data_IF_279327740218
#
_entry.id   IF_279327740218
#
_cell.length_a   1.000
_cell.length_b   1.000
_cell.length_c   1.000
_cell.angle_alpha   90.00
_cell.angle_beta   90.00
_cell.angle_gamma   90.00
#
_symmetry.space_group_name_H-M   'P 1'
#
loop_
_entity.id
_entity.type
_entity.pdbx_description
1 polymer ?
#
# COMPACT_ATOMS: atom_id res chain seq x y z
N UNK A 1 -9.16 -15.95 13.03
CA UNK A 1 -10.04 -16.77 12.68
C UNK A 1 -10.24 -16.14 11.18
N UNK A 2 -9.08 -16.88 10.33
CA UNK A 2 -9.01 -16.02 9.13
C UNK A 2 -10.16 -15.62 8.30
N UNK A 3 -10.48 -14.08 7.62
CA UNK A 3 -11.97 -13.96 7.09
C UNK A 3 -11.07 -13.60 5.65
N UNK A 4 -12.23 -13.88 4.58
CA UNK A 4 -12.29 -13.47 3.28
C UNK A 4 -11.15 -12.74 2.66
N UNK A 5 -10.20 -13.45 1.94
CA UNK A 5 -9.59 -12.39 0.67
C UNK A 5 -10.43 -13.05 -0.46
N UNK A 6 -10.73 -12.04 -1.48
CA UNK A 6 -11.51 -12.16 -2.61
C UNK A 6 -11.26 -13.01 -3.72
N UNK A 7 -10.21 -13.44 -4.28
CA UNK A 7 -9.72 -14.37 -5.30
C UNK A 7 -8.10 -15.24 -4.32
N UNK A 8 -7.84 -14.32 -3.84
CA UNK A 8 -6.52 -14.83 -3.25
C UNK A 8 -6.77 -15.95 -2.22
N UNK A 9 -6.37 -17.58 -1.94
CA UNK A 9 -6.48 -18.22 -0.88
C UNK A 9 -5.67 -18.03 0.39
N UNK A 10 -6.48 -18.40 1.82
CA UNK A 10 -5.93 -18.67 2.80
C UNK A 10 -4.80 -18.99 2.70
N UNK A 11 -4.22 -20.24 1.83
CA UNK A 11 -3.27 -21.04 2.05
C UNK A 11 -2.20 -19.50 1.20
N UNK A 12 -2.27 -18.82 0.20
CA UNK A 12 -1.80 -17.83 0.14
C UNK A 12 -0.88 -16.92 0.98
N UNK A 13 -1.75 -16.76 1.86
CA UNK A 13 -1.68 -15.69 3.02
C UNK A 13 -0.77 -16.82 4.34
N UNK A 14 -1.43 -17.46 4.65
CA UNK A 14 -0.18 -19.01 5.11
C UNK A 14 0.53 -19.03 4.68
N UNK A 15 0.77 -19.05 3.44
CA UNK A 15 2.42 -19.13 2.47
C UNK A 15 3.32 -17.73 2.45
N UNK A 16 2.63 -16.88 3.19
CA UNK A 16 3.57 -15.38 3.14
C UNK A 16 4.75 -15.40 3.70
N UNK A 17 5.67 -15.66 3.17
CA UNK A 17 7.47 -15.47 3.75
C UNK A 17 7.08 -14.69 4.93
N UNK A 18 7.33 -14.54 6.29
CA UNK A 18 8.10 -13.59 7.18
C UNK A 18 6.43 -13.05 7.67
N UNK A 19 4.97 -13.59 7.46
CA UNK A 19 4.17 -12.79 7.73
C UNK A 19 4.34 -12.35 9.09
N UNK A 20 4.57 -12.93 10.27
CA UNK A 20 3.95 -12.63 11.78
C UNK A 20 5.36 -11.71 11.89
N UNK A 21 6.50 -11.76 11.22
CA UNK A 21 7.29 -10.59 11.51
C UNK A 21 7.05 -9.26 10.66
N UNK A 22 5.97 -9.01 9.81
CA UNK A 22 5.22 -8.01 9.10
C UNK A 22 4.63 -7.82 10.03
N UNK A 23 4.08 -8.49 10.59
CA UNK A 23 2.73 -8.35 11.23
C UNK A 23 3.27 -7.17 12.76
N UNK A 24 4.54 -8.06 13.17
CA UNK A 24 5.04 -6.96 13.98
C UNK A 24 5.29 -5.91 14.21
N UNK A 25 6.29 -6.24 12.82
CA UNK A 25 6.88 -4.57 12.42
C UNK A 25 5.54 -3.47 12.15
N UNK A 26 4.90 -3.66 11.19
CA UNK A 26 3.50 -2.84 11.31
C UNK A 26 3.01 -2.56 12.50
N UNK A 27 2.65 -3.57 13.59
CA UNK A 27 2.60 -2.92 15.12
C UNK A 27 3.38 -1.86 15.46
N UNK A 28 4.49 -2.57 15.70
CA UNK A 28 5.80 -1.15 16.16
C UNK A 28 5.40 0.31 15.35
N UNK A 29 5.36 0.00 13.75
CA UNK A 29 5.33 1.22 12.95
C UNK A 29 3.69 2.09 13.76
N UNK A 30 2.61 1.37 13.67
CA UNK A 30 1.64 1.86 14.21
C UNK A 30 1.66 2.89 15.59
N UNK A 31 2.87 1.80 16.70
CA UNK A 31 3.09 2.73 18.50
C UNK A 31 3.52 4.42 17.76
N UNK A 32 4.57 4.15 16.78
CA UNK A 32 5.23 5.01 16.20
C UNK A 32 4.28 6.60 15.57
N UNK A 33 3.45 6.32 15.19
CA UNK A 33 2.17 6.74 14.14
C UNK A 33 1.75 8.28 15.02
N UNK A 34 2.04 9.24 14.14
CA UNK A 34 1.94 11.00 14.04
C UNK A 34 0.17 11.29 14.15
N UNK A 35 -0.51 10.58 14.85
CA UNK A 35 -2.12 10.86 14.74
C UNK A 35 -2.87 11.68 15.44
N UNK A 36 -2.42 12.55 15.68
CA UNK A 36 -2.41 13.97 16.79
C UNK A 36 -4.14 14.07 16.41
N UNK A 37 -4.46 14.30 15.48
CA UNK A 37 -5.66 14.87 15.08
C UNK A 37 -6.85 13.56 15.08
N UNK A 38 -6.88 12.57 14.75
CA UNK A 38 -7.57 11.65 14.20
C UNK A 38 -7.66 10.58 15.78
N UNK A 39 -6.25 10.77 16.23
CA UNK A 39 -6.32 9.37 17.34
C UNK A 39 -6.11 8.30 16.54
N UNK A 40 -6.06 7.81 15.25
CA UNK A 40 -6.19 6.44 14.40
C UNK A 40 -4.98 6.04 13.95
N UNK A 41 -3.79 5.21 14.48
CA UNK A 41 -2.76 4.72 14.53
C UNK A 41 -2.91 3.90 13.44
N UNK A 42 -1.60 3.76 12.49
CA UNK A 42 -1.87 2.80 11.51
C UNK A 42 -0.38 2.54 11.39
N UNK A 43 -0.04 1.35 11.10
CA UNK A 43 1.23 1.04 10.91
C UNK A 43 1.13 0.17 9.71
N UNK A 44 2.16 0.41 8.81
CA UNK A 44 2.81 -0.77 7.57
C UNK A 44 3.85 -0.95 7.50
N UNK A 45 4.05 -2.22 6.95
CA UNK A 45 5.40 -3.04 6.92
C UNK A 45 5.35 -3.87 5.45
N UNK A 46 6.29 -3.59 4.30
CA UNK A 46 6.22 -3.64 3.49
C UNK A 46 7.65 -5.18 3.05
N UNK A 47 7.50 -6.42 2.45
CA UNK A 47 8.18 -6.91 2.13
C UNK A 47 8.80 -7.14 0.69
N UNK A 48 10.50 -6.73 0.26
CA UNK A 48 10.56 -6.94 -0.92
C UNK A 48 11.12 -8.09 -1.50
N UNK A 49 11.60 -8.26 -2.70
CA UNK A 49 12.32 -9.31 -3.35
C UNK A 49 13.84 -9.78 -2.57
N UNK A 50 14.31 -8.89 -2.25
CA UNK A 50 15.35 -9.24 -1.87
C UNK A 50 15.44 -9.32 -0.03
N UNK A 51 14.04 -9.75 0.53
CA UNK A 51 14.05 -10.29 2.00
C UNK A 51 13.71 -9.22 2.91
N UNK A 52 13.83 -8.00 2.55
CA UNK A 52 13.91 -6.63 3.29
C UNK A 52 12.79 -6.04 3.88
N UNK A 53 12.42 -6.14 5.21
CA UNK A 53 10.69 -5.37 5.21
C UNK A 53 11.05 -3.80 5.87
N UNK A 54 10.59 -2.88 4.92
CA UNK A 54 10.29 -1.37 5.01
C UNK A 54 9.34 -1.22 5.86
N UNK A 55 9.33 -0.57 6.81
CA UNK A 55 7.87 -0.25 7.61
C UNK A 55 7.55 1.50 7.42
N UNK A 56 6.46 1.57 7.66
CA UNK A 56 5.74 3.36 7.54
C UNK A 56 4.66 3.20 8.78
N UNK A 57 4.30 4.50 8.61
CA UNK A 57 2.94 4.49 9.60
C UNK A 57 2.46 6.19 9.73
N UNK A 58 1.13 5.99 9.68
CA UNK A 58 0.71 7.29 9.39
C UNK A 58 1.15 8.51 9.72
N UNK A 59 1.02 9.73 9.28
CA UNK A 59 2.04 11.23 9.45
C UNK A 59 0.80 11.90 9.72
N UNK A 60 -0.38 12.31 10.28
CA UNK A 60 -1.17 13.78 9.97
C UNK A 60 -0.69 14.77 10.19
N UNK A 61 -1.01 15.45 9.32
CA UNK A 61 -0.60 17.48 9.46
C UNK A 61 -2.26 17.87 9.31
N UNK A 62 -1.76 19.53 10.27
CA UNK A 62 -2.88 20.35 10.05
C UNK A 62 -3.53 20.29 8.48
N UNK A 63 -2.85 20.41 7.57
CA UNK A 63 -3.16 20.77 5.62
C UNK A 63 -3.10 19.31 5.38
N UNK A 64 -4.33 18.63 6.05
CA UNK A 64 -4.88 17.45 5.85
C UNK A 64 -4.65 16.50 4.52
N UNK A 65 -4.25 17.54 3.17
CA UNK A 65 -4.03 16.86 2.20
C UNK A 65 -2.27 16.55 1.73
N UNK A 66 -1.82 17.44 3.18
CA UNK A 66 -0.33 16.25 3.29
C UNK A 66 -0.25 15.46 4.34
N UNK A 67 -1.46 14.77 5.11
CA UNK A 67 -1.36 13.88 5.37
C UNK A 67 -0.61 12.36 4.57
N UNK A 68 0.43 11.64 5.81
CA UNK A 68 0.82 10.24 4.85
C UNK A 68 0.39 9.75 5.58
N UNK A 69 -0.47 8.38 4.18
CA UNK A 69 -0.77 6.94 5.34
C UNK A 69 0.06 5.89 5.56
N UNK A 70 0.46 5.08 6.44
CA UNK A 70 1.49 4.18 6.71
C UNK A 70 2.03 3.63 5.42
N UNK A 71 0.96 3.09 4.55
CA UNK A 71 1.09 2.06 3.14
C UNK A 71 2.23 3.25 2.56
N UNK A 72 2.01 4.19 2.21
CA UNK A 72 2.58 5.61 1.56
C UNK A 72 4.18 5.64 1.89
N UNK A 73 4.23 5.47 3.31
CA UNK A 73 5.47 5.83 4.35
C UNK A 73 6.27 4.59 3.57
N UNK A 74 5.58 3.43 4.20
CA UNK A 74 6.43 2.24 3.70
C UNK A 74 6.86 1.67 2.50
N UNK A 75 6.22 2.64 1.09
CA UNK A 75 6.71 2.16 0.09
C UNK A 75 7.87 3.90 -0.30
N UNK A 76 7.69 4.51 0.34
CA UNK A 76 8.73 5.63 0.30
C UNK A 76 10.02 5.06 0.86
N UNK A 77 10.08 4.23 2.02
CA UNK A 77 10.85 4.12 2.93
C UNK A 77 11.87 2.86 2.08
N UNK A 78 11.05 1.94 1.18
CA UNK A 78 11.29 1.03 0.14
C UNK A 78 12.30 1.63 -0.62
N UNK A 79 11.50 2.29 -1.81
CA UNK A 79 11.80 3.10 -2.71
C UNK A 79 13.27 3.78 -2.46
N UNK A 80 13.44 4.19 -1.31
CA UNK A 80 15.07 4.82 -0.58
C UNK A 80 15.51 4.23 0.00
N UNK A 81 15.20 3.20 -0.06
CA UNK A 81 16.50 2.20 0.99
C UNK A 81 16.90 1.34 -0.54
N UNK A 82 16.24 1.24 -1.74
CA UNK A 82 17.34 0.33 -2.88
C UNK A 82 16.20 -0.73 -3.22
N UNK A 83 14.73 -0.83 -2.19
CA UNK A 83 14.34 -2.13 -2.80
C UNK A 83 14.00 -2.65 -3.95
N UNK A 84 14.02 -3.91 -4.14
CA UNK A 84 13.66 -4.82 -5.22
C UNK A 84 12.54 -4.74 -5.92
N UNK A 85 11.62 -5.73 -6.36
CA UNK A 85 9.98 -5.81 -6.78
C UNK A 85 9.44 -6.05 -5.18
N UNK A 86 8.35 -5.20 -5.03
CA UNK A 86 7.57 -5.26 -3.67
C UNK A 86 6.60 -7.03 -4.01
N UNK A 87 6.57 -7.50 -3.11
CA UNK A 87 6.13 -8.80 -2.80
C UNK A 87 4.85 -8.64 -1.94
N UNK A 88 4.81 -8.50 -0.52
CA UNK A 88 3.35 -7.87 0.04
C UNK A 88 3.73 -6.68 1.03
N UNK A 89 2.36 -6.07 1.29
CA UNK A 89 2.25 -5.49 2.73
C UNK A 89 1.45 -5.65 3.25
N UNK A 90 1.85 -5.54 4.29
CA UNK A 90 0.95 -5.75 5.65
C UNK A 90 0.70 -4.58 6.31
N UNK A 91 -0.73 -4.11 6.51
CA UNK A 91 -1.32 -2.93 7.22
C UNK A 91 -1.71 -3.22 8.54
N UNK A 92 -1.55 -2.54 9.58
CA UNK A 92 -2.49 -2.69 11.14
C UNK A 92 -3.09 -1.58 11.92
N UNK A 93 -4.34 -1.73 12.21
CA UNK A 93 -5.16 -0.75 12.64
C UNK A 93 -5.42 -1.18 14.43
N UNK A 94 -6.39 -0.31 14.58
CA UNK A 94 -7.09 -1.04 16.10
C UNK A 94 -8.41 -1.74 15.98
N UNK A 95 -9.20 -1.32 14.85
CA UNK A 95 -10.39 -1.95 14.78
C UNK A 95 -10.59 -3.22 14.82
N UNK A 96 -11.68 -3.61 15.53
CA UNK A 96 -12.04 -4.85 15.65
C UNK A 96 -11.82 -5.56 14.36
N UNK A 97 -12.56 -5.38 13.07
CA UNK A 97 -12.48 -5.72 11.89
C UNK A 97 -11.11 -4.83 10.71
N UNK A 98 -10.21 -5.52 10.71
CA UNK A 98 -9.06 -4.85 9.80
C UNK A 98 -9.86 -4.06 8.99
N UNK A 99 -8.90 -2.63 8.54
CA UNK A 99 -9.72 -1.59 7.97
C UNK A 99 -8.88 -2.04 6.88
N UNK A 100 -9.45 -1.92 5.64
CA UNK A 100 -8.48 -1.96 4.30
C UNK A 100 -7.98 -0.57 3.61
N UNK A 101 -6.74 -0.81 3.04
CA UNK A 101 -5.81 0.60 2.42
C UNK A 101 -7.13 1.43 1.61
N UNK A 102 -7.15 2.82 2.13
CA UNK A 102 -7.46 3.80 1.32
C UNK A 102 -7.41 3.55 -0.36
N UNK A 103 -7.98 4.08 -1.04
CA UNK A 103 -7.96 3.94 -2.47
C UNK A 103 -6.62 4.73 -3.09
N UNK A 104 -6.14 5.59 -2.17
CA UNK A 104 -4.98 6.44 -2.75
C UNK A 104 -3.51 5.43 -2.79
N UNK A 105 -3.52 4.78 -1.58
CA UNK A 105 -2.87 3.86 -1.47
C UNK A 105 -2.53 2.50 -1.85
N UNK A 106 -4.19 1.86 -3.02
CA UNK A 106 -4.47 1.31 -3.38
C UNK A 106 -3.56 1.44 -4.93
N UNK A 107 -3.83 2.93 -5.73
CA UNK A 107 -3.42 3.42 -6.78
C UNK A 107 -1.80 3.24 -6.45
N UNK A 108 -1.05 3.64 -5.98
CA UNK A 108 0.20 3.65 -5.35
C UNK A 108 0.91 2.09 -5.90
N UNK A 109 0.43 1.38 -4.50
CA UNK A 109 0.72 -0.15 -4.74
C UNK A 109 0.45 -0.38 -5.99
N UNK A 110 -0.64 -0.09 -7.36
CA UNK A 110 -0.52 -0.40 -8.47
C UNK A 110 0.43 -0.11 -9.35
N UNK A 111 1.80 0.65 -8.73
CA UNK A 111 2.55 0.71 -9.75
C UNK A 111 3.72 -0.02 -9.45
N UNK A 112 3.63 -0.94 -8.52
CA UNK A 112 4.45 -2.33 -7.74
C UNK A 112 4.28 -3.25 -8.62
N UNK A 113 2.91 -3.71 -9.16
CA UNK A 113 2.25 -4.76 -9.51
C UNK A 113 1.01 -4.79 -8.96
N UNK A 114 0.44 -5.76 -10.26
CA UNK A 114 -1.06 -6.22 -9.45
C UNK A 114 -1.31 -7.38 -8.48
N UNK A 115 -0.46 -8.16 -8.62
CA UNK A 115 -0.27 -9.13 -7.97
C UNK A 115 0.64 -9.12 -6.55
N UNK A 116 0.93 -7.83 -6.40
CA UNK A 116 1.12 -7.38 -4.78
C UNK A 116 0.30 -8.02 -4.13
N UNK A 117 0.67 -8.37 -2.74
CA UNK A 117 -0.59 -9.07 -2.14
C UNK A 117 -0.30 -8.12 -0.91
N UNK A 118 -1.58 -7.65 -0.55
CA UNK A 118 -2.47 -7.02 0.45
C UNK A 118 -3.06 -7.52 1.87
N UNK A 119 -2.01 -7.61 2.54
CA UNK A 119 -2.82 -8.06 3.58
C UNK A 119 -3.04 -7.05 5.00
N UNK A 120 -4.57 -6.68 5.28
CA UNK A 120 -4.91 -6.18 6.61
C UNK A 120 -5.25 -6.88 8.12
N UNK A 121 -4.17 -6.69 9.02
CA UNK A 121 -4.65 -7.08 10.11
C UNK A 121 -5.24 -6.28 11.62
N UNK A 122 -5.11 -6.79 12.61
CA UNK A 122 -6.31 -5.55 13.36
C UNK A 122 -5.29 -5.68 14.68
N UNK A 123 -4.87 -4.89 15.57
CA UNK A 123 -3.99 -4.78 16.75
C UNK A 123 -5.09 -5.20 18.03
N UNK A 124 -5.93 -5.41 17.73
CA UNK A 124 -7.32 -5.82 18.46
C UNK A 124 -7.74 -7.25 18.79
N UNK A 125 -7.43 -7.74 17.48
CA UNK A 125 -8.07 -9.12 17.29
C UNK A 125 -7.13 -9.87 16.48
N UNK A 126 -7.45 -11.28 15.73
CA UNK A 126 -6.59 -12.15 15.12
C UNK A 126 -6.75 -11.99 13.74
N UNK A 127 -8.17 -11.21 13.26
CA UNK A 127 -8.38 -11.54 11.83
C UNK A 127 -7.60 -10.72 10.88
N UNK A 128 -7.74 -11.21 9.97
CA UNK A 128 -6.65 -10.53 8.83
C UNK A 128 -7.79 -10.73 8.10
N UNK A 129 -7.52 -9.75 6.73
CA UNK A 129 -8.14 -9.60 5.58
C UNK A 129 -7.14 -8.99 4.49
N UNK A 130 -7.25 -9.70 3.29
CA UNK A 130 -6.09 -9.66 2.61
C UNK A 130 -7.16 -9.88 0.72
N UNK A 131 -5.97 -9.43 -0.03
CA UNK A 131 -6.14 -9.81 -1.56
C UNK A 131 -5.04 -9.50 -2.36
N UNK A 132 -5.26 -9.41 -3.76
CA UNK A 132 -4.17 -8.62 -4.44
C UNK A 132 -4.41 -7.55 -4.65
N UNK A 133 -3.83 -6.48 -5.40
CA UNK A 133 -3.93 -5.45 -5.51
C UNK A 133 -5.02 -5.37 -6.60
N UNK A 134 -4.94 -6.36 -7.61
CA UNK A 134 -6.31 -6.55 -8.44
C UNK A 134 -7.05 -6.72 -8.03
N UNK A 135 -7.24 -7.18 -7.05
CA UNK A 135 -8.76 -7.77 -6.38
C UNK A 135 -9.25 -6.53 -5.25
N UNK A 136 -8.47 -5.35 -4.97
CA UNK A 136 -8.63 -4.06 -4.33
C UNK A 136 -8.89 -2.73 -5.01
N UNK A 137 -8.29 -3.35 -6.33
CA UNK A 137 -8.47 -1.82 -7.17
C UNK A 137 -8.52 -2.43 -8.62
N UNK A 138 -10.36 -2.90 -8.74
CA UNK A 138 -11.03 -2.86 -9.61
C UNK A 138 -10.75 -2.19 -10.70
N UNK A 139 -10.48 -2.41 -12.43
CA UNK A 139 -10.70 -1.00 -13.17
C UNK A 139 -9.91 0.08 -12.89
N UNK A 140 -8.43 -0.31 -11.98
CA UNK A 140 -7.10 0.74 -11.22
C UNK A 140 -7.01 1.52 -12.77
N UNK A 141 -6.64 2.51 -12.86
CA UNK A 141 -6.03 3.48 -13.83
C UNK A 141 -4.40 3.08 -13.82
N UNK A 142 -3.65 2.44 -14.63
CA UNK A 142 -2.47 1.73 -14.82
C UNK A 142 -1.86 2.90 -16.03
N UNK A 143 -0.58 2.48 -16.08
CA UNK A 143 0.51 3.08 -16.33
C UNK A 143 0.54 2.21 -17.97
N UNK A 144 -0.07 1.15 -18.35
CA UNK A 144 -0.83 0.92 -19.54
C UNK A 144 -1.79 1.60 -20.07
N UNK A 145 -2.63 1.88 -19.61
CA UNK A 145 -3.78 3.35 -20.03
C UNK A 145 -3.30 4.71 -20.61
N UNK A 146 -1.99 5.03 -20.23
CA UNK A 146 -1.56 5.49 -20.63
C UNK A 146 -0.40 5.50 -21.92
N UNK A 147 -0.27 4.37 -22.22
CA UNK A 147 0.37 3.77 -23.55
C UNK A 147 -0.73 3.88 -24.93
N UNK A 148 -2.20 3.60 -24.63
CA UNK A 148 -2.81 3.41 -25.74
C UNK A 148 -3.27 4.87 -26.17
N UNK A 149 -3.32 6.37 -25.70
CA UNK A 149 -3.54 7.21 -25.81
C UNK A 149 -2.49 8.45 -26.47
N UNK A 150 -2.44 8.19 -28.10
CA UNK A 150 -1.15 9.41 -28.64
C UNK A 150 -2.16 10.85 -28.22
N UNK A 151 -1.53 11.22 -27.40
CA UNK A 151 -1.96 12.91 -26.80
C UNK A 151 -1.97 13.10 -28.17
N UNK A 152 -3.66 13.95 -28.40
CA UNK A 152 -3.63 14.74 -29.50
C UNK A 152 -2.22 15.85 -29.02
N UNK A 153 -1.74 16.42 -30.44
CA UNK A 153 -1.48 17.28 -30.35
C UNK A 153 -1.70 18.50 -30.01
N UNK A 154 -1.17 19.45 -28.66
CA UNK A 154 -2.23 20.26 -28.27
C UNK A 154 -1.92 22.01 -28.92
N UNK A 155 -2.09 22.37 -28.81
CA UNK A 155 -2.91 23.43 -29.59
C UNK A 155 -1.49 24.77 -29.54
N UNK A 156 -0.36 24.09 -28.70
CA UNK A 156 1.08 24.78 -28.67
C UNK A 156 1.77 24.02 -28.75
N UNK A 157 1.73 22.62 -29.71
CA UNK A 157 2.65 21.86 -30.46
C UNK A 157 2.73 22.92 -31.87
N UNK A 158 2.36 23.71 -32.42
CA UNK A 158 2.98 24.49 -33.26
C UNK A 158 3.56 25.66 -32.99
N UNK A 159 3.79 25.53 -32.26
CA UNK A 159 5.13 27.02 -31.77
C UNK A 159 6.32 26.34 -31.83
N UNK A 160 6.64 25.03 -31.57
CA UNK A 160 8.19 24.93 -31.67
C UNK A 160 8.86 24.91 -32.53
N UNK A 161 7.71 25.02 -34.00
CA UNK A 161 8.82 24.63 -35.26
C UNK A 161 8.97 26.04 -36.22
N UNK A 162 8.94 27.17 -35.56
CA UNK A 162 9.53 28.23 -36.23
C UNK A 162 10.62 29.13 -35.10
N UNK A 163 11.50 28.63 -35.23
CA UNK A 163 13.45 29.15 -35.12
C UNK A 163 14.19 28.79 -36.24
#
# INVERSE_FOLDING_TARGET
MIQEGTRTSADAVAALPRLTELLETATVAADRAHARYSGYQVGAAILDAWGVIHAGCNVESAAYAATICAERGAVAAAVAGGAGDLIAIVTVTRDLDPASCCGMCRQLLAEFGQELLIVNGSLTSDRLRWGTVADWLPNGFLAASLETAPLPAGPHAASAARD
#
